data_IF_738915632303
#
_entry.id   IF_738915632303
#
_cell.length_a   1.000
_cell.length_b   1.000
_cell.length_c   1.000
_cell.angle_alpha   90.00
_cell.angle_beta   90.00
_cell.angle_gamma   90.00
#
_symmetry.space_group_name_H-M   'P 1'
#
loop_
_entity.id
_entity.type
_entity.pdbx_description
1 polymer ?
#
# COMPACT_ATOMS: atom_id res chain seq x y z
N UNK A 1 23.34 7.84 -15.90
CA UNK A 1 22.91 8.08 -14.81
C UNK A 1 20.88 8.08 -15.05
N UNK A 2 20.45 6.85 -14.76
CA UNK A 2 19.51 6.89 -15.40
C UNK A 2 18.86 7.15 -14.17
N UNK A 3 17.88 8.06 -13.92
CA UNK A 3 17.03 8.26 -12.51
C UNK A 3 15.49 8.46 -12.65
N UNK A 4 14.80 7.78 -12.08
CA UNK A 4 13.18 7.59 -12.06
C UNK A 4 13.08 7.73 -10.94
N UNK A 5 12.16 8.72 -10.94
CA UNK A 5 11.45 9.24 -9.74
C UNK A 5 9.58 9.13 -9.77
N UNK A 6 8.89 8.82 -8.86
CA UNK A 6 7.55 8.65 -8.29
C UNK A 6 6.44 8.97 -7.27
N UNK A 7 6.04 9.47 -6.61
CA UNK A 7 5.41 10.20 -5.48
C UNK A 7 4.08 10.27 -5.48
N UNK A 8 3.60 9.76 -4.26
CA UNK A 8 2.31 9.03 -4.47
C UNK A 8 1.92 9.38 -3.05
N UNK A 9 0.25 9.75 -2.99
CA UNK A 9 -0.21 9.36 -1.34
C UNK A 9 -1.05 8.48 -1.60
N UNK A 10 -1.33 7.71 -0.12
CA UNK A 10 -2.66 7.01 -0.37
C UNK A 10 -2.92 7.20 1.10
N UNK A 11 -4.32 7.22 1.34
CA UNK A 11 -4.79 7.21 2.17
C UNK A 11 -5.38 5.94 3.01
N UNK A 12 -5.68 6.14 4.54
CA UNK A 12 -5.65 4.54 5.02
C UNK A 12 -7.05 4.46 4.82
N UNK A 13 -7.46 2.74 5.02
CA UNK A 13 -8.71 2.65 4.87
C UNK A 13 -9.67 1.79 6.55
N UNK A 14 -10.68 2.08 5.97
CA UNK A 14 -11.00 0.80 7.62
C UNK A 14 -12.20 0.08 6.97
N UNK A 15 -11.95 -1.66 7.18
CA UNK A 15 -12.85 -2.29 6.48
C UNK A 15 -14.21 -2.50 7.04
N UNK A 16 -15.63 -2.05 6.44
CA UNK A 16 -16.62 -2.65 7.40
C UNK A 16 -17.52 -3.56 7.05
N UNK A 17 -16.84 -4.26 5.57
CA UNK A 17 -17.09 -6.42 5.43
C UNK A 17 -15.79 -6.74 5.67
N UNK A 18 -15.38 -7.63 6.46
CA UNK A 18 -14.04 -7.54 7.23
C UNK A 18 -12.90 -9.05 6.67
N UNK A 19 -12.06 -8.38 5.97
CA UNK A 19 -11.15 -9.42 5.41
C UNK A 19 -10.77 -10.00 6.11
N UNK A 20 -11.00 -11.65 6.71
CA UNK A 20 -10.28 -12.66 7.65
C UNK A 20 -9.81 -13.66 7.39
N UNK A 21 -8.33 -14.01 7.15
CA UNK A 21 -7.83 -15.15 6.47
C UNK A 21 -7.67 -15.25 4.26
N UNK A 22 -6.33 -16.03 4.68
CA UNK A 22 -5.68 -15.85 3.17
C UNK A 22 -6.22 -17.41 2.82
N UNK A 23 -6.55 -17.58 1.57
CA UNK A 23 -6.29 -18.71 0.80
C UNK A 23 -5.13 -19.29 -0.04
N UNK A 24 -4.50 -17.84 -0.07
CA UNK A 24 -3.13 -18.20 -0.89
C UNK A 24 -2.08 -16.77 0.62
N UNK A 25 -1.58 -17.41 0.71
CA UNK A 25 -0.21 -16.71 2.14
C UNK A 25 0.65 -16.28 1.12
N UNK A 26 1.78 -16.42 0.30
CA UNK A 26 2.22 -15.68 -0.93
C UNK A 26 1.72 -14.71 -1.43
N UNK A 27 0.53 -14.86 -2.50
CA UNK A 27 -0.13 -14.03 -3.39
C UNK A 27 -1.13 -13.29 -2.18
N UNK A 28 -1.09 -13.39 -1.14
CA UNK A 28 -1.90 -12.34 -0.40
C UNK A 28 -3.89 -12.67 -0.74
N UNK A 29 -3.73 -13.95 -1.75
CA UNK A 29 -5.33 -14.14 -1.80
C UNK A 29 -6.44 -13.91 -0.72
N UNK A 30 -7.17 -12.92 -0.50
CA UNK A 30 -8.23 -13.62 0.63
C UNK A 30 -9.18 -14.70 0.24
N UNK A 31 -9.71 -15.63 1.56
CA UNK A 31 -10.77 -16.04 1.92
C UNK A 31 -12.25 -15.63 1.30
N UNK A 32 -12.23 -14.21 1.44
CA UNK A 32 -13.74 -13.49 0.82
C UNK A 32 -13.35 -12.36 0.72
N UNK A 33 -14.19 -11.51 -0.19
CA UNK A 33 -14.05 -10.45 -0.26
C UNK A 33 -14.50 -9.56 0.58
N UNK A 34 -14.25 -7.70 0.67
CA UNK A 34 -14.11 -7.15 1.25
C UNK A 34 -14.32 -5.94 1.15
N UNK A 35 -15.27 -4.78 2.07
CA UNK A 35 -15.48 -3.66 1.53
C UNK A 35 -15.08 -2.55 2.73
N UNK A 36 -14.36 -1.83 2.74
CA UNK A 36 -13.62 -0.20 3.03
C UNK A 36 -14.51 1.21 2.91
N UNK A 37 -14.21 1.80 3.71
CA UNK A 37 -14.43 3.47 4.10
C UNK A 37 -12.91 3.83 4.03
N UNK A 38 -12.00 4.49 2.57
CA UNK A 38 -10.87 5.07 2.73
C UNK A 38 -11.16 6.73 3.47
N UNK A 39 -10.37 6.94 4.50
CA UNK A 39 -10.15 7.84 5.69
C UNK A 39 -9.18 8.73 5.03
N UNK A 40 -10.27 10.42 4.82
CA UNK A 40 -9.30 11.62 4.66
C UNK A 40 -8.15 11.93 5.76
N UNK A 41 -8.22 11.39 7.09
CA UNK A 41 -7.26 12.23 7.87
C UNK A 41 -6.36 11.57 8.33
N UNK A 42 -6.04 10.41 7.78
CA UNK A 42 -4.96 9.58 7.82
C UNK A 42 -4.39 8.93 6.34
N UNK A 43 -3.04 9.45 6.01
CA UNK A 43 -2.57 8.79 4.89
C UNK A 43 -0.95 8.67 4.69
N UNK A 44 -0.60 8.13 3.92
CA UNK A 44 1.08 8.01 3.88
C UNK A 44 1.44 8.31 2.89
N UNK A 45 2.60 9.49 2.78
CA UNK A 45 3.07 9.85 1.54
C UNK A 45 4.62 8.90 1.36
N UNK A 46 4.62 8.54 -0.09
CA UNK A 46 5.57 7.83 -0.70
C UNK A 46 6.51 8.41 -1.28
N UNK A 47 8.16 8.72 -2.02
CA UNK A 47 8.67 8.58 -2.51
C UNK A 47 9.18 7.62 -3.24
N UNK A 48 9.48 7.22 -4.26
CA UNK A 48 10.76 6.06 -4.90
C UNK A 48 11.60 6.81 -5.65
N UNK A 49 12.56 6.50 -5.53
CA UNK A 49 13.81 6.75 -6.67
C UNK A 49 14.50 5.32 -7.00
N UNK A 50 14.50 5.49 -8.32
CA UNK A 50 15.29 4.21 -8.96
C UNK A 50 16.68 4.80 -9.89
N UNK A 51 18.03 4.42 -9.06
CA UNK A 51 18.87 4.70 -9.73
C UNK A 51 19.84 3.61 -10.14
N UNK A 52 20.80 4.17 -11.22
CA UNK A 52 21.29 2.74 -11.95
C UNK A 52 22.55 2.82 -10.81
N UNK A 53 22.97 4.13 -10.19
CA UNK A 53 24.10 3.76 -9.19
C UNK A 53 23.89 3.65 -8.12
N UNK A 54 22.82 2.88 -7.79
CA UNK A 54 22.31 2.77 -6.14
C UNK A 54 22.63 1.50 -6.20
N UNK A 55 23.61 0.85 -5.31
CA UNK A 55 24.17 -0.60 -4.94
C UNK A 55 22.97 -1.65 -4.06
N UNK A 56 22.48 -0.91 -3.34
CA UNK A 56 21.88 -2.01 -2.17
C UNK A 56 20.04 -0.91 -2.35
N UNK A 57 19.25 -1.26 -2.03
CA UNK A 57 18.19 -0.83 -1.81
C UNK A 57 18.04 -0.20 -0.15
N UNK A 58 17.29 0.85 0.00
CA UNK A 58 16.77 1.87 1.14
C UNK A 58 15.76 1.86 1.81
N UNK A 59 15.52 2.03 2.59
CA UNK A 59 14.53 2.49 2.99
C UNK A 59 13.90 3.82 4.57
N UNK A 60 13.91 5.02 4.35
CA UNK A 60 13.33 6.00 5.15
C UNK A 60 11.96 5.84 5.81
N UNK A 61 11.29 5.94 6.97
CA UNK A 61 10.17 6.45 6.93
C UNK A 61 10.12 7.44 8.21
N UNK A 62 9.84 8.37 7.91
CA UNK A 62 9.66 9.46 8.85
C UNK A 62 10.92 10.35 8.89
N UNK A 63 11.59 10.37 8.28
CA UNK A 63 13.23 10.44 7.77
C UNK A 63 14.16 9.95 8.87
N UNK A 64 13.54 8.64 9.10
CA UNK A 64 14.57 7.83 10.04
C UNK A 64 14.78 6.63 9.14
N UNK A 65 16.11 6.21 9.30
CA UNK A 65 16.58 5.02 8.25
C UNK A 65 16.15 4.08 9.29
N UNK A 66 15.75 2.63 8.31
CA UNK A 66 14.68 1.68 9.25
C UNK A 66 15.79 0.29 8.89
N UNK A 67 15.34 -0.28 10.09
CA UNK A 67 16.51 -1.62 10.01
C UNK A 67 16.38 -2.51 9.15
N UNK A 68 17.42 -3.56 8.98
CA UNK A 68 17.59 -4.44 7.89
C UNK A 68 16.07 -5.28 7.38
N UNK A 69 15.52 -5.45 8.53
CA UNK A 69 14.67 -6.53 8.15
C UNK A 69 13.55 -5.53 8.06
N UNK A 70 13.20 -4.52 7.66
CA UNK A 70 12.12 -3.97 6.78
C UNK A 70 12.66 -3.16 6.11
N UNK A 71 14.02 -3.42 5.84
CA UNK A 71 14.50 -2.60 4.03
C UNK A 71 14.41 -4.03 3.21
N UNK A 72 14.75 -5.38 3.63
CA UNK A 72 14.30 -6.69 3.18
C UNK A 72 12.73 -6.68 2.81
N UNK A 73 12.10 -6.38 3.28
CA UNK A 73 10.51 -6.20 3.19
C UNK A 73 9.79 -5.45 1.98
N UNK A 74 10.38 -4.34 1.93
CA UNK A 74 10.21 -3.39 0.81
C UNK A 74 11.13 -3.67 -0.28
N UNK A 75 12.00 -4.39 -0.41
CA UNK A 75 12.92 -4.70 -1.64
C UNK A 75 12.14 -6.09 -1.71
N UNK A 76 11.99 -7.19 -1.38
CA UNK A 76 10.77 -8.24 -1.46
C UNK A 76 9.16 -7.51 -2.11
N UNK A 77 8.85 -6.50 -1.85
CA UNK A 77 8.03 -6.07 -2.72
C UNK A 77 8.76 -4.95 -4.22
N UNK A 78 9.59 -4.26 -4.13
CA UNK A 78 10.12 -3.75 -4.67
C UNK A 78 10.54 -5.18 -6.23
N UNK A 79 10.98 -6.04 -5.96
CA UNK A 79 11.24 -7.39 -6.36
C UNK A 79 10.40 -7.91 -7.50
N UNK A 80 8.71 -7.67 -6.73
CA UNK A 80 7.68 -7.96 -7.53
C UNK A 80 7.54 -7.12 -9.20
N UNK A 81 8.08 -5.93 -8.81
CA UNK A 81 7.41 -5.09 -9.92
C UNK A 81 8.79 -4.90 -10.97
N UNK A 82 10.13 -5.57 -10.31
CA UNK A 82 11.66 -5.41 -11.28
C UNK A 82 11.21 -7.08 -11.68
N UNK A 83 10.66 -8.09 -11.41
CA UNK A 83 10.76 -9.17 -12.02
C UNK A 83 9.75 -9.32 -13.04
N UNK A 84 9.12 -8.58 -12.68
CA UNK A 84 7.32 -8.10 -14.14
C UNK A 84 7.62 -7.58 -15.26
N UNK A 85 9.00 -6.13 -14.79
CA UNK A 85 8.68 -5.23 -15.82
C UNK A 85 10.46 -5.31 -16.27
N UNK A 86 11.48 -6.28 -15.65
CA UNK A 86 12.63 -6.42 -15.79
C UNK A 86 13.30 -4.87 -15.95
N UNK A 87 12.95 -4.62 -14.44
CA UNK A 87 14.20 -3.48 -14.34
C UNK A 87 15.64 -3.74 -13.23
N UNK A 88 16.32 -3.52 -13.62
CA UNK A 88 17.68 -4.41 -12.60
C UNK A 88 17.97 -2.58 -11.87
N UNK A 89 17.93 -1.70 -11.67
CA UNK A 89 18.09 -0.89 -10.83
C UNK A 89 17.37 -0.90 -9.45
N UNK A 90 18.33 -0.40 -8.49
CA UNK A 90 18.36 -0.22 -7.19
C UNK A 90 17.34 0.74 -6.46
N UNK A 91 16.83 0.82 -5.50
CA UNK A 91 15.83 1.93 -4.97
C UNK A 91 15.64 2.51 -3.78
N UNK A 92 16.12 3.95 -3.46
CA UNK A 92 15.83 4.54 -2.09
C UNK A 92 14.02 4.60 -2.07
N UNK A 93 13.57 4.49 -0.97
CA UNK A 93 12.43 4.73 -0.47
C UNK A 93 12.61 5.63 0.63
N UNK A 94 11.53 6.51 0.42
CA UNK A 94 11.06 7.24 1.39
C UNK A 94 10.09 8.03 1.69
N UNK A 95 9.17 7.49 3.10
CA UNK A 95 7.68 7.64 3.27
C UNK A 95 7.86 8.29 4.94
N UNK A 96 6.96 9.00 4.13
CA UNK A 96 5.86 9.55 6.14
C UNK A 96 4.73 9.55 6.13
N UNK A 97 4.72 8.96 7.40
CA UNK A 97 3.29 8.68 7.73
C UNK A 97 2.49 9.34 8.98
N UNK A 98 1.27 10.27 8.31
CA UNK A 98 0.38 10.91 9.01
C UNK A 98 -1.13 10.23 9.72
N UNK A 99 -0.56 8.91 10.19
CA UNK A 99 -1.58 8.11 11.05
C UNK A 99 -1.18 8.06 12.67
N UNK A 100 -2.10 8.84 13.70
CA UNK A 100 -2.16 8.73 14.85
C UNK A 100 -1.09 7.21 15.35
N UNK A 101 0.36 6.69 15.83
CA UNK A 101 0.85 5.56 16.20
C UNK A 101 -0.18 4.95 17.63
N UNK A 102 -1.14 5.83 18.09
CA UNK A 102 -1.19 5.28 19.12
C UNK A 102 -3.14 5.05 19.18
N UNK A 103 -3.33 5.52 18.24
CA UNK A 103 -4.83 5.14 17.73
C UNK A 103 -5.07 3.57 17.08
N UNK A 104 -4.27 2.80 17.47
CA UNK A 104 -4.20 1.61 16.95
C UNK A 104 -4.93 1.17 15.01
N UNK A 105 -4.28 2.33 14.35
CA UNK A 105 -5.12 2.49 13.29
C UNK A 105 -3.81 2.01 12.43
N UNK A 106 -4.17 0.57 11.57
CA UNK A 106 -2.99 -0.36 10.50
C UNK A 106 -2.29 0.72 9.54
N UNK A 107 -1.32 1.14 9.78
CA UNK A 107 -0.68 2.26 8.50
C UNK A 107 0.46 1.42 7.22
N UNK A 108 -0.32 -0.17 7.07
CA UNK A 108 0.36 -0.54 6.23
C UNK A 108 -0.24 -0.43 4.95
N UNK A 109 -1.92 -0.32 5.25
CA UNK A 109 -2.50 0.08 3.67
C UNK A 109 -1.87 1.13 2.80
N UNK A 110 -2.43 1.97 3.87
CA UNK A 110 -1.45 3.70 3.12
C UNK A 110 -0.54 3.40 2.25
N UNK A 111 0.65 2.72 3.21
CA UNK A 111 1.91 2.20 2.86
C UNK A 111 2.29 1.57 1.79
N UNK A 112 1.77 0.92 1.51
CA UNK A 112 1.93 -0.51 0.02
C UNK A 112 1.25 0.35 -1.10
N UNK A 113 0.10 0.79 -0.58
CA UNK A 113 -0.87 1.63 -1.85
C UNK A 113 -0.08 2.96 -2.25
N UNK A 114 0.39 3.55 -1.19
CA UNK A 114 1.45 4.61 -2.04
C UNK A 114 2.80 3.99 -2.57
N UNK A 115 3.59 3.29 -1.89
CA UNK A 115 4.93 2.68 -2.76
C UNK A 115 4.19 2.03 -3.89
N UNK A 116 3.15 1.26 -4.48
CA UNK A 116 3.25 0.60 -5.49
C UNK A 116 2.45 2.18 -6.47
N UNK A 117 1.75 3.12 -5.61
CA UNK A 117 1.75 4.43 -6.78
C UNK A 117 2.44 5.16 -7.31
N UNK A 118 3.77 5.44 -6.58
CA UNK A 118 4.87 5.63 -6.44
C UNK A 118 5.69 5.11 -7.66
N UNK A 119 5.93 3.58 -7.32
CA UNK A 119 6.89 2.32 -8.32
C UNK A 119 5.97 3.09 -9.92
N UNK A 120 4.49 2.35 -9.63
CA UNK A 120 3.88 3.01 -11.21
C UNK A 120 4.10 4.06 -11.69
N UNK A 121 4.42 5.47 -11.00
CA UNK A 121 4.55 6.63 -11.74
C UNK A 121 6.31 6.52 -12.00
N UNK A 122 6.88 6.09 -11.25
CA UNK A 122 8.30 6.01 -11.14
C UNK A 122 9.17 5.56 -12.59
N UNK A 123 8.57 4.37 -12.92
CA UNK A 123 8.77 3.22 -13.70
C UNK A 123 8.01 3.54 -15.20
N UNK A 124 6.89 4.17 -15.29
CA UNK A 124 5.97 4.56 -16.45
C UNK A 124 5.41 3.25 -16.40
N UNK A 125 4.72 2.47 -16.06
CA UNK A 125 4.04 1.55 -16.19
C UNK A 125 2.65 1.34 -17.16
N UNK A 126 2.18 2.49 -16.62
CA UNK A 126 0.69 2.99 -16.92
C UNK A 126 -0.52 1.73 -16.70
N UNK A 127 -0.26 1.30 -15.49
CA UNK A 127 -1.07 0.10 -14.85
C UNK A 127 -2.39 1.44 -14.65
N UNK A 128 -3.68 0.59 -14.27
CA UNK A 128 -4.89 1.46 -13.82
C UNK A 128 -4.81 0.83 -12.38
N UNK A 129 -5.22 1.45 -11.81
CA UNK A 129 -5.40 1.25 -10.30
C UNK A 129 -6.24 -0.17 -9.48
N UNK A 130 -6.89 -0.75 -10.76
CA UNK A 130 -7.30 -2.04 -10.34
C UNK A 130 -6.64 -3.16 -10.63
N UNK A 131 -5.81 -3.31 -11.72
CA UNK A 131 -4.62 -3.89 -11.81
C UNK A 131 -3.12 -4.02 -10.96
N UNK A 132 -2.71 -2.65 -10.52
CA UNK A 132 -1.86 -2.11 -9.50
C UNK A 132 -2.19 -3.06 -8.24
N UNK A 133 -3.35 -2.67 -7.43
CA UNK A 133 -4.07 -3.42 -6.45
C UNK A 133 -3.63 -4.92 -6.48
N UNK A 134 -3.51 -5.62 -7.38
CA UNK A 134 -3.27 -6.90 -7.35
C UNK A 134 -1.53 -6.85 -6.97
N UNK A 135 -0.52 -6.01 -7.26
CA UNK A 135 0.80 -6.27 -6.53
C UNK A 135 0.56 -5.06 -4.64
N UNK A 136 -0.20 -4.56 -4.63
CA UNK A 136 -0.26 -3.37 -3.44
C UNK A 136 -0.98 -4.73 -2.57
N UNK A 137 -1.43 -5.31 -2.48
CA UNK A 137 -1.99 -6.52 -1.93
C UNK A 137 -1.22 -7.55 -1.38
N UNK A 138 -0.03 -7.94 -2.05
CA UNK A 138 1.52 -8.59 -1.99
C UNK A 138 2.24 -7.91 -0.98
N UNK A 139 2.27 -6.91 -0.63
CA UNK A 139 2.88 -6.10 0.26
C UNK A 139 1.95 -6.07 1.79
N UNK A 140 1.04 -5.59 1.81
CA UNK A 140 -0.09 -5.67 2.71
C UNK A 140 -1.93 -5.99 1.89
N UNK A 141 -2.79 -7.11 2.52
CA UNK A 141 -3.92 -7.51 1.79
C UNK A 141 -5.08 -6.36 1.53
N UNK A 142 -5.03 -5.19 3.22
CA UNK A 142 -5.70 -4.43 2.92
C UNK A 142 -5.51 -3.45 1.86
N UNK A 143 -4.12 -2.91 1.58
CA UNK A 143 -3.74 -2.04 0.53
C UNK A 143 -4.16 -1.76 -0.47
N UNK A 144 -4.40 -3.20 -1.34
CA UNK A 144 -5.55 -3.17 -2.38
C UNK A 144 -6.54 -1.88 -2.08
N UNK A 145 -7.20 -2.17 -1.31
CA UNK A 145 -8.52 -0.92 -1.31
C UNK A 145 -8.02 0.44 -0.67
N UNK A 146 -6.90 0.99 -0.47
CA UNK A 146 -6.37 2.02 -0.16
C UNK A 146 -6.06 2.63 -1.64
N UNK A 147 -5.98 1.97 -2.82
CA UNK A 147 -5.42 2.65 -4.40
C UNK A 147 -6.93 3.94 -4.19
N UNK A 148 -8.05 3.55 -3.95
CA UNK A 148 -9.38 4.14 -4.16
C UNK A 148 -9.64 5.19 -3.21
N UNK A 149 -10.28 6.60 -3.04
CA UNK A 149 -10.84 7.10 -2.28
C UNK A 149 -12.76 6.29 -2.22
N UNK A 150 -13.20 6.84 -1.39
CA UNK A 150 -14.59 6.65 -1.27
C UNK A 150 -15.04 5.28 0.17
N UNK A 151 -15.73 4.27 -0.91
CA UNK A 151 -15.99 2.77 -0.63
C UNK A 151 -15.29 2.31 -1.65
N UNK A 152 -14.96 1.37 -1.07
CA UNK A 152 -13.93 0.48 -1.94
C UNK A 152 -14.18 -1.23 -1.72
N UNK A 153 -14.72 -1.75 -2.49
CA UNK A 153 -14.60 -3.62 -2.50
C UNK A 153 -13.48 -3.90 -2.74
N UNK A 154 -12.41 -4.83 -2.02
CA UNK A 154 -11.88 -6.13 -2.78
C UNK A 154 -12.22 -7.24 -2.85
N UNK A 155 -12.60 -7.58 -4.15
CA UNK A 155 -13.04 -8.98 -4.89
C UNK A 155 -12.13 -10.01 -4.56
N UNK A 156 -12.13 -11.04 -3.81
CA UNK A 156 -11.62 -12.06 -4.07
C UNK A 156 -10.92 -12.62 -5.10
N UNK A 157 -11.62 -12.67 -6.40
CA UNK A 157 -11.56 -13.51 -7.12
C UNK A 157 -11.18 -14.71 -7.39
N UNK A 158 -10.81 -15.15 -8.53
CA UNK A 158 -10.46 -16.58 -8.46
C UNK A 158 -9.12 -16.98 -8.88
N UNK A 159 -8.04 -15.85 -9.06
CA UNK A 159 -6.78 -15.92 -9.45
C UNK A 159 -5.77 -15.13 -8.86
N UNK A 160 -4.54 -14.75 -9.38
CA UNK A 160 -3.81 -13.46 -8.39
C UNK A 160 -4.58 -12.17 -9.40
N UNK A 161 -4.49 -12.24 -10.35
CA UNK A 161 -4.83 -11.68 -11.25
C UNK A 161 -6.38 -10.81 -11.22
N UNK A 162 -7.82 -11.63 -11.07
CA UNK A 162 -8.61 -11.27 -11.13
C UNK A 162 -9.23 -10.96 -9.23
N UNK A 163 -8.41 -10.78 -8.49
CA UNK A 163 -8.68 -10.31 -6.99
C UNK A 163 -8.05 -9.01 -7.47
N UNK A 164 -8.72 -8.05 -7.46
CA UNK A 164 -8.36 -6.73 -7.75
C UNK A 164 -9.65 -5.49 -6.62
N UNK A 165 -9.07 -4.70 -6.65
CA UNK A 165 -9.92 -3.65 -5.68
C UNK A 165 -10.96 -2.63 -6.48
N UNK A 166 -11.73 -2.01 -6.35
CA UNK A 166 -12.79 -1.46 -7.47
C UNK A 166 -13.58 -0.43 -6.70
N UNK A 167 -13.48 0.70 -7.01
CA UNK A 167 -14.47 1.93 -6.02
C UNK A 167 -15.94 1.47 -6.06
N UNK A 168 -16.65 1.98 -5.21
CA UNK A 168 -18.05 1.07 -5.61
C UNK A 168 -19.14 2.81 -4.93
N UNK A 169 -18.57 3.51 -4.58
CA UNK A 169 -19.49 4.77 -4.31
C UNK A 169 -18.25 5.74 -4.01
N UNK A 170 -18.54 7.03 -4.34
CA UNK A 170 -17.28 8.06 -3.60
C UNK A 170 -17.47 8.47 -2.71
N UNK A 171 -18.28 8.32 -1.81
CA UNK A 171 -18.77 8.48 -0.09
C UNK A 171 -18.66 10.45 0.25
N UNK A 172 -19.43 10.53 -1.08
CA UNK A 172 -19.85 11.92 -1.62
C UNK A 172 -21.12 12.57 -0.58
N UNK A 173 -21.92 12.16 0.09
CA UNK A 173 -22.82 12.07 0.71
C UNK A 173 -22.59 12.46 2.26
N UNK A 174 -23.26 13.11 3.10
CA UNK A 174 -22.91 13.19 4.77
C UNK A 174 -22.38 12.06 5.57
N UNK A 175 -20.94 11.50 4.86
CA UNK A 175 -20.94 10.44 6.10
C UNK A 175 -19.06 10.69 6.85
N UNK A 176 -19.63 10.36 8.23
CA UNK A 176 -18.03 10.60 9.12
C UNK A 176 -18.29 9.58 9.67
N UNK A 177 -16.87 9.27 10.05
CA UNK A 177 -16.01 7.97 10.61
C UNK A 177 -15.15 8.79 12.59
N UNK A 178 -16.22 8.78 12.75
CA UNK A 178 -15.50 9.17 14.43
C UNK A 178 -14.18 7.64 14.78
N UNK A 179 -13.01 8.15 15.03
CA UNK A 179 -11.75 6.79 15.07
C UNK A 179 -11.64 7.43 17.02
N UNK A 180 -12.27 6.26 18.15
CA UNK A 180 -11.99 6.58 19.53
C UNK A 180 -11.00 5.88 19.81
N UNK A 181 -9.77 6.46 20.10
CA UNK A 181 -8.36 5.87 21.17
C UNK A 181 -8.96 5.09 22.54
N UNK A 182 -9.59 4.22 23.13
CA UNK A 182 -9.45 3.13 24.19
C UNK A 182 -8.04 3.26 25.06
N UNK A 183 -7.15 2.80 24.33
CA UNK A 183 -6.14 3.15 25.05
C UNK A 183 -4.68 3.47 24.48
N UNK A 184 -3.74 4.30 24.73
CA UNK A 184 -3.36 4.62 23.82
C UNK A 184 -1.70 4.37 24.44
N UNK A 185 -1.46 3.54 25.56
CA UNK A 185 -0.47 3.11 25.81
C UNK A 185 0.13 1.78 25.13
N UNK A 186 1.22 1.75 25.09
CA UNK A 186 1.91 0.61 24.07
C UNK A 186 1.41 -0.49 24.86
N UNK A 187 1.10 -1.72 23.51
CA UNK A 187 0.79 -3.31 24.33
C UNK A 187 2.14 -3.44 24.65
N UNK A 188 1.87 -4.28 25.77
CA UNK A 188 3.06 -5.15 26.80
C UNK A 188 2.79 -6.59 26.02
#
# INVERSE_FOLDING_TARGET
MTIAIGRARAHTNIALIKYWGKRDKTLFLPMNSSLSLTLDAFYTDTKVTFDSDFTEDSFFLNGLDQPIEEVEKITSFLDLFREDFQVGMKAKVESFNFVPTAAGLASSASAYAALSMAINQALGLDMDRSRLSTYARRGSGSSTRSLFGGFVEWDKGHSSETSMAYPVDDADWDIGMLVVVVNSQKKK
#
